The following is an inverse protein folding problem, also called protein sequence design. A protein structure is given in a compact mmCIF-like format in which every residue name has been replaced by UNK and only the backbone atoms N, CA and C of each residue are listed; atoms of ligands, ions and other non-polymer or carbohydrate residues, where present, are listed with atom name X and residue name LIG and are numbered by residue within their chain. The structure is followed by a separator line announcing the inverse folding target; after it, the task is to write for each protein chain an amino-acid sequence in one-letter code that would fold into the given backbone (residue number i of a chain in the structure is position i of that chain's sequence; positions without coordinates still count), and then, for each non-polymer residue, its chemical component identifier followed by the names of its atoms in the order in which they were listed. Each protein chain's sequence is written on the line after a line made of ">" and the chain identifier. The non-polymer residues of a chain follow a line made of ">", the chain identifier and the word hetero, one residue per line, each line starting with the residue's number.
data_IF_009289972104
#
_entry.id   IF_009289972104
#
_cell.length_a   1.000
_cell.length_b   1.000
_cell.length_c   1.000
_cell.angle_alpha   90.00
_cell.angle_beta   90.00
_cell.angle_gamma   90.00
#
_symmetry.space_group_name_H-M   'P 1'
#
loop_
_entity.id
_entity.type
_entity.pdbx_description
1 polymer ?
#
# COMPACT_ATOMS: atom_id res chain seq x y z
N UNK A 1 20.64 -2.00 -15.81
CA UNK A 1 19.33 -1.44 -14.99
C UNK A 1 19.78 -1.04 -13.53
N UNK A 2 19.39 0.52 -13.23
CA UNK A 2 20.19 0.82 -12.09
C UNK A 2 19.28 0.69 -10.85
N UNK A 3 19.76 0.50 -9.64
CA UNK A 3 19.52 0.08 -8.30
C UNK A 3 18.20 0.86 -7.92
N UNK A 4 18.08 2.11 -8.64
CA UNK A 4 16.95 2.84 -8.30
C UNK A 4 15.46 2.87 -9.10
N UNK A 5 15.92 1.99 -10.75
CA UNK A 5 15.02 1.47 -11.08
C UNK A 5 14.14 0.04 -10.42
N UNK A 6 15.23 -0.48 -10.51
CA UNK A 6 14.93 -1.91 -9.84
C UNK A 6 14.47 -1.76 -8.36
N UNK A 7 14.49 -0.95 -7.62
CA UNK A 7 13.57 -0.85 -6.18
C UNK A 7 12.43 -0.19 -6.39
N UNK A 8 11.90 0.96 -7.48
CA UNK A 8 10.92 1.50 -7.89
C UNK A 8 10.25 0.41 -8.40
N UNK A 9 10.60 -0.43 -9.54
CA UNK A 9 9.57 -1.48 -9.93
C UNK A 9 9.36 -2.24 -9.30
N UNK A 10 10.39 -2.92 -8.20
CA UNK A 10 9.83 -4.01 -6.93
C UNK A 10 8.50 -2.83 -6.39
N UNK A 11 8.62 -1.63 -6.06
CA UNK A 11 7.63 -0.92 -5.05
C UNK A 11 6.05 -0.71 -6.04
N UNK A 12 6.15 -0.36 -7.22
CA UNK A 12 5.75 -0.38 -8.22
C UNK A 12 4.58 -1.90 -7.97
N UNK A 13 5.44 -2.41 -8.89
CA UNK A 13 4.95 -4.26 -8.75
C UNK A 13 3.55 -4.41 -7.79
N UNK A 14 4.20 -3.95 -6.04
CA UNK A 14 3.90 -4.60 -5.21
C UNK A 14 2.40 -3.67 -5.02
N UNK A 15 2.27 -2.36 -5.16
CA UNK A 15 1.29 -1.75 -5.06
C UNK A 15 0.90 -2.16 -6.33
N UNK A 16 0.88 -2.28 -7.53
CA UNK A 16 -0.49 -2.97 -8.63
C UNK A 16 -0.82 -4.30 -8.15
N UNK A 17 -0.03 -4.94 -7.14
CA UNK A 17 -0.72 -6.33 -6.87
C UNK A 17 -1.81 -6.09 -5.77
N UNK A 18 -1.31 -5.59 -4.69
CA UNK A 18 -2.11 -5.14 -3.54
C UNK A 18 -3.57 -4.48 -4.26
N UNK A 19 -3.62 -3.40 -5.37
CA UNK A 19 -5.00 -2.67 -5.55
C UNK A 19 -5.66 -3.95 -6.47
N UNK A 20 -5.12 -4.67 -7.29
CA UNK A 20 -5.66 -5.83 -7.71
C UNK A 20 -6.31 -6.27 -7.23
N UNK A 21 -5.56 -7.17 -5.91
CA UNK A 21 -6.01 -8.14 -4.97
C UNK A 21 -7.10 -7.29 -4.41
N UNK A 22 -7.36 -5.95 -4.27
CA UNK A 22 -8.81 -5.29 -3.44
C UNK A 22 -9.69 -5.36 -4.76
N UNK A 23 -9.51 -4.79 -5.95
CA UNK A 23 -10.51 -5.08 -6.80
C UNK A 23 -10.96 -6.88 -7.31
N UNK A 24 -9.93 -7.27 -6.88
CA UNK A 24 -10.50 -8.75 -7.03
C UNK A 24 -11.43 -9.29 -5.88
N UNK A 25 -11.27 -8.83 -4.59
CA UNK A 25 -11.91 -9.13 -3.18
C UNK A 25 -13.13 -8.03 -3.51
N UNK A 26 -13.38 -7.64 -4.68
CA UNK A 26 -15.31 -6.86 -4.53
C UNK A 26 -15.50 -5.99 -3.41
N UNK A 27 -16.78 -6.42 -3.16
CA UNK A 27 -17.53 -6.00 -1.80
C UNK A 27 -16.77 -5.96 -0.69
N UNK A 28 -16.22 -7.00 -0.72
CA UNK A 28 -15.29 -7.55 0.75
C UNK A 28 -14.52 -6.81 1.50
N UNK A 29 -13.83 -5.76 0.35
CA UNK A 29 -12.52 -4.64 0.47
C UNK A 29 -13.17 -3.74 1.64
N UNK A 30 -14.82 -2.80 1.10
CA UNK A 30 -14.92 -2.11 1.78
C UNK A 30 -15.47 -2.34 2.72
N UNK A 31 -16.50 -3.15 3.10
CA UNK A 31 -16.47 -3.88 4.79
C UNK A 31 -15.64 -4.06 5.21
N UNK A 32 -14.36 -4.50 4.82
CA UNK A 32 -13.40 -4.91 5.98
C UNK A 32 -12.13 -3.46 6.24
N UNK A 33 -12.51 -2.54 5.31
CA UNK A 33 -12.53 -1.41 5.36
C UNK A 33 -13.35 -0.25 6.48
N UNK A 34 -14.54 -0.44 6.34
CA UNK A 34 -15.21 0.13 7.20
C UNK A 34 -15.04 -0.53 8.61
N UNK A 35 -14.60 -1.38 8.94
CA UNK A 35 -14.35 -2.25 10.05
C UNK A 35 -13.08 -1.49 11.42
N UNK A 36 -12.12 -0.87 10.48
CA UNK A 36 -11.10 -0.12 10.71
C UNK A 36 -11.42 1.78 11.13
N UNK A 37 -12.62 2.02 10.20
CA UNK A 37 -13.14 3.32 10.64
C UNK A 37 -13.30 3.98 9.33
N UNK A 38 -12.58 3.26 8.05
CA UNK A 38 -12.33 3.80 7.31
C UNK A 38 -13.72 4.11 6.00
N UNK A 39 -14.11 4.67 5.72
CA UNK A 39 -15.48 4.98 4.88
C UNK A 39 -15.10 4.50 3.35
N UNK A 40 -16.12 3.92 2.69
CA UNK A 40 -16.29 3.46 1.61
C UNK A 40 -15.41 3.39 0.69
N UNK A 41 -15.79 5.30 0.46
CA UNK A 41 -15.87 6.17 -0.70
C UNK A 41 -13.44 6.41 -0.12
N UNK A 42 -13.59 6.22 0.55
CA UNK A 42 -12.02 6.36 0.76
C UNK A 42 -11.44 4.57 0.40
N UNK A 43 -11.61 3.93 1.07
CA UNK A 43 -11.57 2.76 0.52
C UNK A 43 -11.48 2.37 -1.00
N UNK A 44 -12.46 2.59 -1.70
CA UNK A 44 -12.71 2.80 -3.21
C UNK A 44 -11.31 3.56 -3.94
N UNK A 45 -11.64 4.77 -3.08
CA UNK A 45 -9.91 6.13 -3.72
C UNK A 45 -9.14 5.27 -3.61
N UNK A 46 -8.15 4.63 -2.19
CA UNK A 46 -7.43 3.72 -2.06
C UNK A 46 -7.07 2.80 -3.26
N UNK A 47 -7.89 2.33 -3.41
CA UNK A 47 -8.02 1.21 -4.60
C UNK A 47 -7.42 1.38 -5.79
N UNK A 48 -7.69 2.38 -6.10
CA UNK A 48 -7.30 3.48 -7.32
C UNK A 48 -6.09 3.67 -7.60
N UNK A 49 -6.30 4.50 -6.56
CA UNK A 49 -4.72 4.98 -6.07
C UNK A 49 -3.55 4.34 -5.97
N UNK A 50 -3.76 2.94 -5.58
CA UNK A 50 -2.48 2.10 -5.26
C UNK A 50 -2.42 1.44 -6.85
N UNK A 51 -3.28 1.29 -8.10
CA UNK A 51 -2.86 0.84 -9.46
C UNK A 51 -2.54 1.96 -9.80
N UNK A 52 -2.72 2.91 -10.08
CA UNK A 52 -2.47 4.50 -10.73
C UNK A 52 -0.96 4.75 -10.25
N UNK A 53 -0.82 4.70 -9.10
CA UNK A 53 0.61 4.83 -8.34
C UNK A 53 1.33 3.68 -9.10
N UNK A 54 1.20 2.50 -8.68
CA UNK A 54 2.08 1.88 -8.68
C UNK A 54 2.61 1.32 -10.01
N UNK A 55 1.99 1.36 -11.52
CA UNK A 55 2.06 1.91 -12.58
C UNK A 55 2.44 2.93 -13.56
N UNK A 56 1.99 3.93 -12.70
CA UNK A 56 2.85 5.26 -12.48
C UNK A 56 4.71 5.08 -12.46
N UNK A 57 5.01 4.33 -11.16
CA UNK A 57 6.17 3.97 -10.53
C UNK A 57 6.83 3.28 -11.66
N UNK A 58 6.40 2.38 -12.69
CA UNK A 58 6.89 1.10 -13.37
C UNK A 58 6.92 2.25 -15.02
N UNK A 59 6.19 2.76 -15.33
CA UNK A 59 5.90 3.06 -16.47
C UNK A 59 5.67 4.76 -16.73
N UNK A 60 6.22 5.55 -15.70
CA UNK A 60 6.11 6.96 -16.01
C UNK A 60 7.56 7.51 -15.95
N UNK A 61 7.94 7.80 -17.04
CA UNK A 61 9.52 8.01 -17.06
C UNK A 61 9.42 9.76 -16.40
N UNK A 62 9.20 10.71 -16.86
CA UNK A 62 9.39 11.85 -16.65
C UNK A 62 8.24 12.19 -15.34
N UNK A 63 7.23 11.58 -15.06
CA UNK A 63 7.05 11.40 -13.43
C UNK A 63 6.88 10.99 -12.45
N UNK A 64 7.93 9.65 -12.52
CA UNK A 64 8.20 8.75 -11.68
C UNK A 64 8.11 9.23 -10.23
N UNK A 65 9.20 10.45 -10.04
CA UNK A 65 8.85 10.76 -8.95
C UNK A 65 8.07 11.13 -8.32
N UNK A 66 7.21 11.58 -8.94
CA UNK A 66 5.99 12.07 -8.22
C UNK A 66 4.91 10.72 -7.57
N UNK A 67 4.84 9.58 -8.50
CA UNK A 67 4.39 8.64 -8.39
C UNK A 67 5.03 7.55 -7.20
N UNK A 68 6.43 7.95 -6.85
CA UNK A 68 7.22 7.39 -5.99
C UNK A 68 6.62 8.39 -4.54
N UNK A 69 6.73 9.48 -4.14
CA UNK A 69 6.28 10.71 -3.36
C UNK A 69 4.83 10.10 -3.32
N UNK A 70 3.95 9.70 -3.93
CA UNK A 70 2.60 9.65 -3.51
C UNK A 70 2.60 8.14 -3.06
N UNK A 71 3.38 7.19 -3.83
CA UNK A 71 3.24 6.01 -3.00
C UNK A 71 3.96 5.46 -1.58
N UNK A 72 4.77 6.42 -1.75
CA UNK A 72 5.50 6.99 0.21
C UNK A 72 4.42 7.45 0.84
N UNK A 73 4.14 8.52 0.95
CA UNK A 73 2.72 9.07 1.15
C UNK A 73 1.52 8.08 1.49
N UNK A 74 1.50 7.04 0.81
CA UNK A 74 0.17 6.06 1.30
C UNK A 74 0.48 4.99 2.10
N UNK A 75 2.20 4.88 1.91
CA UNK A 75 2.81 3.84 2.80
C UNK A 75 2.51 4.31 3.98
N UNK A 76 3.15 5.79 3.87
CA UNK A 76 2.97 6.14 5.91
C UNK A 76 1.61 6.13 6.29
N UNK A 77 0.53 6.49 5.60
CA UNK A 77 -0.63 6.30 5.98
C UNK A 77 -1.37 4.95 6.34
N UNK A 78 -0.71 4.00 5.93
CA UNK A 78 -1.07 2.74 6.06
C UNK A 78 -0.19 2.41 7.55
N UNK A 79 0.96 2.73 7.43
CA UNK A 79 1.86 2.38 8.51
C UNK A 79 1.31 3.11 9.80
N UNK A 80 0.75 4.00 9.47
CA UNK A 80 -0.06 5.12 10.52
C UNK A 80 -1.32 4.03 10.90
N UNK A 81 -2.35 4.02 10.23
CA UNK A 81 -3.06 3.62 10.40
C UNK A 81 -2.94 1.52 11.23
N UNK A 82 -2.01 1.06 10.68
CA UNK A 82 -1.63 -0.34 11.16
C UNK A 82 -1.17 -0.28 13.13
N UNK A 83 -0.23 0.76 12.83
CA UNK A 83 0.00 1.29 14.38
C UNK A 83 -0.78 1.53 15.38
N UNK A 84 -1.54 2.60 14.80
CA UNK A 84 -3.17 3.12 15.62
C UNK A 84 -3.84 1.99 16.23
N UNK A 85 -4.42 0.91 15.32
CA UNK A 85 -4.74 -0.02 15.60
C UNK A 85 -4.07 -1.38 16.16
N UNK A 86 -2.71 -1.40 16.20
CA UNK A 86 -2.14 -2.60 16.88
C UNK A 86 -1.90 -2.07 18.44
N UNK A 87 -2.68 -0.66 18.62
CA UNK A 87 -2.32 -0.29 20.01
C UNK A 87 -3.67 -0.35 21.02
N UNK A 88 -4.95 -0.86 19.95
CA UNK A 88 -6.02 -1.33 20.20
C UNK A 88 -5.93 -2.66 21.02
N UNK A 89 -6.94 -3.39 21.59
CA UNK A 89 -7.16 -4.75 21.89
C UNK A 89 -8.17 -5.25 21.00
N UNK A 90 -8.65 -4.46 19.84
CA UNK A 90 -9.47 -5.38 19.24
C UNK A 90 -8.73 -5.01 17.39
N UNK A 91 -7.80 -5.94 17.27
CA UNK A 91 -7.44 -6.55 15.87
C UNK A 91 -8.17 -7.05 15.38
N UNK A 92 -9.09 -5.86 14.54
CA UNK A 92 -9.50 -6.79 13.32
C UNK A 92 -8.50 -7.19 12.10
N UNK A 93 -8.96 -8.11 10.89
CA UNK A 93 -7.96 -8.62 10.20
C UNK A 93 -7.96 -7.40 9.18
N UNK A 94 -7.00 -6.91 9.19
CA UNK A 94 -6.82 -5.89 8.02
C UNK A 94 -6.75 -6.63 6.49
N UNK A 95 -7.39 -6.72 5.57
CA UNK A 95 -7.27 -6.94 4.09
C UNK A 95 -6.12 -5.68 3.27
N UNK A 96 -5.26 -4.96 3.79
CA UNK A 96 -4.40 -3.85 3.55
C UNK A 96 -3.74 -4.36 2.49
N UNK A 97 -3.29 -5.44 2.16
CA UNK A 97 -2.55 -5.86 1.16
C UNK A 97 -2.84 -6.55 0.22
N UNK A 98 -5.05 -6.85 0.12
CA UNK A 98 -5.66 -7.46 -0.39
C UNK A 98 -6.16 -8.66 0.01
N UNK A 99 -7.09 -9.71 -0.20
CA UNK A 99 -7.52 -10.55 0.77
C UNK A 99 -7.18 -11.53 0.91
N UNK A 100 -5.54 -11.71 0.94
CA UNK A 100 -4.66 -13.15 1.19
C UNK A 100 -4.24 -13.40 2.42
N UNK A 101 -4.66 -12.02 3.04
CA UNK A 101 -4.30 -12.10 4.39
C UNK A 101 -5.32 -11.96 5.60
N UNK A 102 -6.11 -13.36 6.31
CA UNK A 102 -7.08 -12.68 7.19
C UNK A 102 -6.41 -12.99 8.02
N UNK A 103 -5.29 -13.02 8.23
CA UNK A 103 -4.44 -12.89 10.00
C UNK A 103 -4.89 -11.66 10.56
N UNK A 104 -4.67 -11.62 12.11
CA UNK A 104 -4.91 -10.29 12.69
C UNK A 104 -3.57 -9.67 12.41
N UNK A 105 -3.58 -8.05 12.49
CA UNK A 105 -2.82 -7.16 12.40
C UNK A 105 -1.62 -7.42 12.50
N UNK A 106 -0.61 -8.13 12.60
CA UNK A 106 0.97 -8.11 12.83
C UNK A 106 2.07 -7.19 12.55
N UNK A 107 3.28 -7.82 13.26
CA UNK A 107 4.36 -6.57 12.92
C UNK A 107 4.68 -6.78 11.78
N UNK A 108 4.75 -7.85 11.54
CA UNK A 108 4.98 -8.70 10.18
C UNK A 108 4.48 -7.19 9.01
N UNK A 109 3.05 -6.84 9.37
CA UNK A 109 2.67 -5.92 8.27
C UNK A 109 3.60 -4.66 8.68
N UNK A 110 3.87 -4.34 9.59
CA UNK A 110 4.67 -3.02 9.73
C UNK A 110 6.22 -2.97 9.21
N UNK A 111 6.76 -4.01 9.55
CA UNK A 111 8.22 -4.31 8.73
C UNK A 111 8.02 -4.61 7.36
N UNK A 112 6.51 -4.84 6.26
CA UNK A 112 6.58 -4.87 5.24
C UNK A 112 6.44 -3.39 4.48
N UNK A 113 5.71 -2.76 5.90
CA UNK A 113 5.49 -1.19 4.71
C UNK A 113 7.27 -0.53 4.75
N UNK A 114 7.62 -0.53 6.20
CA UNK A 114 8.59 0.03 6.10
C UNK A 114 10.01 -0.48 5.34
N UNK A 115 9.80 -1.74 5.04
CA UNK A 115 10.79 -2.24 4.06
C UNK A 115 10.44 -1.40 2.66
N UNK A 116 9.49 -1.43 2.09
CA UNK A 116 9.16 -1.08 1.09
C UNK A 116 8.84 0.74 0.97
N UNK A 117 9.05 1.32 2.02
CA UNK A 117 9.42 2.80 2.74
C UNK A 117 10.66 3.29 2.05
N UNK A 118 11.58 2.36 2.80
CA UNK A 118 13.20 2.52 2.64
C UNK A 118 13.35 2.05 0.99
N UNK A 119 13.23 1.19 0.27
CA UNK A 119 12.99 1.12 -0.77
C UNK A 119 12.52 2.21 -2.08
N UNK A 120 11.14 3.31 -1.19
CA UNK A 120 10.80 4.23 -2.19
C UNK A 120 11.92 5.35 -2.18
N UNK A 121 12.53 5.27 -0.64
CA UNK A 121 13.54 6.37 -0.13
C UNK A 121 15.03 6.18 -1.22
N UNK A 122 15.44 4.86 -1.45
CA UNK A 122 16.34 4.09 -2.57
C UNK A 122 16.03 4.65 -3.46
N UNK A 123 14.47 4.41 -4.08
CA UNK A 123 14.51 4.85 -5.46
C UNK A 123 14.84 6.31 -5.76
N UNK A 124 14.11 7.25 -4.57
CA UNK A 124 13.92 8.83 -5.16
C UNK A 124 15.65 9.25 -4.61
N UNK A 125 16.47 8.90 -4.16
CA UNK A 125 17.35 9.14 -3.86
C UNK A 125 18.70 8.99 -4.75
N UNK A 126 18.61 9.39 -5.90
CA UNK A 126 19.65 8.73 -7.40
C UNK A 126 21.16 8.56 -6.38
#
# INVERSE_FOLDING_TARGET
>A
MNASTLAATAVGAVFVYAGVAKVLSGSEWPKSAERLGVPKVVALLVMFAEIVIGLGMVLGDSWQRGFLAAGGLLLVAFTVLLASHMRRADRPPCMCFGGASQRPIGARDVVRNVSLLVLVLVAILP
#
